data_IF_016162267975
#
_entry.id   IF_016162267975
#
_cell.length_a   1.000
_cell.length_b   1.000
_cell.length_c   1.000
_cell.angle_alpha   90.00
_cell.angle_beta   90.00
_cell.angle_gamma   90.00
#
_symmetry.space_group_name_H-M   'P 1'
#
loop_
_entity.id
_entity.type
_entity.pdbx_description
1 polymer ?
#
# COMPACT_ATOMS: atom_id res chain seq x y z
N UNK A 1 7.76 -17.87 -13.57
CA UNK A 1 6.44 -17.54 -12.91
C UNK A 1 6.66 -16.48 -11.69
N UNK A 2 6.39 -15.71 -11.52
CA UNK A 2 6.67 -14.29 -10.28
C UNK A 2 6.44 -15.06 -8.67
N UNK A 3 7.75 -15.07 -8.04
CA UNK A 3 7.63 -15.57 -6.14
C UNK A 3 5.97 -15.17 -5.79
N UNK A 4 5.96 -16.10 -4.71
CA UNK A 4 4.71 -15.80 -3.99
C UNK A 4 5.29 -15.83 -2.27
N UNK A 5 5.24 -15.37 -1.43
CA UNK A 5 5.44 -15.38 -0.02
C UNK A 5 4.03 -14.95 0.57
N UNK A 6 3.75 -16.31 2.01
CA UNK A 6 2.71 -15.61 2.59
C UNK A 6 3.32 -16.12 4.11
N UNK A 7 2.81 -14.99 4.93
CA UNK A 7 2.93 -15.41 6.20
C UNK A 7 1.77 -15.52 6.84
N UNK A 8 1.35 -16.11 7.59
CA UNK A 8 0.22 -16.42 8.56
C UNK A 8 0.16 -16.77 9.89
N UNK A 9 0.04 -15.54 10.42
CA UNK A 9 -0.12 -16.24 12.39
C UNK A 9 -1.63 -16.10 12.42
N UNK A 10 -2.05 -17.62 13.21
CA UNK A 10 -3.69 -17.85 13.29
C UNK A 10 -3.70 -17.09 15.21
N UNK A 11 -4.79 -17.50 15.63
CA UNK A 11 -4.85 -16.63 16.33
C UNK A 11 -4.99 -15.43 17.28
N UNK A 12 -4.26 -14.82 18.31
CA UNK A 12 -3.76 -14.02 18.65
C UNK A 12 -2.03 -13.81 18.19
N UNK A 13 -1.27 -14.47 17.17
CA UNK A 13 -0.16 -14.33 16.79
C UNK A 13 -0.30 -13.28 15.86
N UNK A 14 1.32 -12.71 16.33
CA UNK A 14 1.44 -11.17 14.87
C UNK A 14 2.48 -11.93 14.25
N UNK A 15 2.57 -11.29 13.13
CA UNK A 15 3.31 -11.01 11.44
C UNK A 15 4.09 -9.88 11.98
N UNK A 16 6.26 -9.92 12.19
CA UNK A 16 6.87 -8.97 12.50
C UNK A 16 7.80 -9.12 10.94
N UNK A 17 7.88 -8.22 10.54
CA UNK A 17 9.15 -8.15 9.53
C UNK A 17 10.41 -7.47 10.35
N UNK A 18 10.96 -7.54 11.07
CA UNK A 18 12.07 -6.82 11.65
C UNK A 18 12.84 -6.29 10.93
N UNK A 19 13.73 -5.50 11.44
CA UNK A 19 15.10 -4.62 10.91
C UNK A 19 15.96 -5.64 10.36
N UNK A 20 16.31 -5.10 8.93
CA UNK A 20 17.05 -6.34 8.43
C UNK A 20 16.71 -7.61 8.09
N UNK A 21 15.38 -7.96 8.17
CA UNK A 21 14.83 -8.71 7.29
C UNK A 21 14.05 -8.55 6.09
N UNK A 22 14.80 -9.37 5.28
CA UNK A 22 13.78 -8.94 3.47
C UNK A 22 13.07 -10.54 2.98
N UNK A 23 12.10 -9.73 2.45
CA UNK A 23 11.19 -10.51 1.71
C UNK A 23 11.39 -10.17 -0.07
N UNK A 24 12.06 -11.04 -0.68
CA UNK A 24 12.12 -10.55 -2.11
C UNK A 24 11.19 -11.76 -3.29
N UNK A 25 10.47 -10.84 -4.02
CA UNK A 25 9.56 -11.69 -4.72
C UNK A 25 9.77 -10.80 -6.37
N UNK A 26 10.77 -10.38 -6.75
CA UNK A 26 11.15 -9.21 -7.67
C UNK A 26 11.63 -10.44 -8.74
N UNK A 27 10.76 -9.59 -9.89
CA UNK A 27 10.88 -10.64 -11.29
C UNK A 27 12.42 -9.75 -11.94
N UNK A 28 13.19 -10.66 -12.27
CA UNK A 28 14.00 -10.07 -13.51
C UNK A 28 13.93 -10.39 -14.42
N UNK A 29 15.19 -9.97 -15.45
CA UNK A 29 14.95 -10.81 -16.71
C UNK A 29 15.04 -12.26 -17.24
N UNK A 30 14.38 -12.94 -17.87
CA UNK A 30 14.38 -14.72 -18.19
C UNK A 30 14.19 -14.07 -19.97
N UNK A 31 15.54 -14.90 -20.21
CA UNK A 31 15.85 -14.96 -21.88
C UNK A 31 15.71 -16.30 -22.22
N UNK A 32 14.83 -16.52 -22.92
CA UNK A 32 14.14 -17.99 -24.01
C UNK A 32 14.83 -17.79 -25.34
N UNK A 33 15.54 -18.68 -25.71
CA UNK A 33 15.90 -18.57 -27.25
C UNK A 33 16.50 -17.42 -27.87
N UNK A 34 17.25 -16.47 -27.28
CA UNK A 34 17.46 -15.26 -27.19
C UNK A 34 16.16 -14.31 -27.14
N UNK A 35 14.82 -14.49 -26.88
CA UNK A 35 14.08 -13.54 -26.80
C UNK A 35 13.84 -12.75 -25.39
N UNK A 36 14.10 -12.36 -24.88
CA UNK A 36 13.92 -11.20 -23.74
C UNK A 36 12.00 -11.45 -23.37
N UNK A 37 11.62 -12.02 -21.65
CA UNK A 37 10.58 -12.24 -21.36
C UNK A 37 10.15 -11.75 -20.52
N UNK A 38 9.00 -10.58 -20.64
CA UNK A 38 9.06 -9.40 -19.75
C UNK A 38 7.96 -10.64 -18.26
N UNK A 39 9.10 -10.95 -17.26
CA UNK A 39 8.19 -11.53 -16.02
C UNK A 39 7.88 -9.84 -15.25
N UNK A 40 6.50 -10.01 -14.65
CA UNK A 40 6.01 -9.75 -13.63
C UNK A 40 6.52 -9.92 -12.26
N UNK A 41 6.35 -8.91 -11.41
CA UNK A 41 6.48 -8.90 -10.00
C UNK A 41 5.63 -10.37 -8.91
N UNK A 42 6.43 -10.29 -7.94
CA UNK A 42 5.55 -11.68 -7.33
C UNK A 42 4.67 -11.20 -6.73
N UNK A 43 4.08 -11.75 -5.41
CA UNK A 43 3.17 -11.13 -4.78
C UNK A 43 3.63 -11.39 -3.11
N UNK A 44 3.60 -10.62 -2.37
CA UNK A 44 3.83 -10.77 -1.15
C UNK A 44 2.12 -10.83 -0.08
N UNK A 45 1.87 -11.44 0.99
CA UNK A 45 0.73 -11.74 1.55
C UNK A 45 1.37 -11.51 3.32
N UNK A 46 1.17 -11.08 4.36
CA UNK A 46 0.82 -10.69 5.60
C UNK A 46 -0.06 -10.65 6.40
N UNK A 47 -0.41 -11.86 6.86
CA UNK A 47 -1.53 -12.25 7.60
C UNK A 47 -1.87 -11.93 9.16
N UNK A 48 -2.42 -11.32 9.67
CA UNK A 48 -2.85 -11.66 11.38
C UNK A 48 -4.36 -11.97 11.39
N UNK A 49 -4.68 -12.90 11.88
CA UNK A 49 -6.17 -13.25 12.32
C UNK A 49 -6.41 -12.20 13.47
N UNK A 50 -6.10 -12.45 14.50
CA UNK A 50 -6.53 -11.32 15.81
C UNK A 50 -5.39 -10.66 16.48
N UNK A 51 -4.30 -10.90 15.93
CA UNK A 51 -2.50 -10.05 15.82
C UNK A 51 -2.65 -8.88 15.28
N UNK A 52 -1.20 -8.41 15.55
CA UNK A 52 -1.00 -7.32 14.62
C UNK A 52 -0.03 -7.63 13.15
N UNK A 53 0.43 -6.28 12.69
CA UNK A 53 1.58 -6.69 11.68
C UNK A 53 2.32 -5.48 11.84
N UNK A 54 3.63 -5.86 11.95
CA UNK A 54 4.41 -4.92 12.00
C UNK A 54 5.65 -5.18 11.03
N UNK A 55 5.98 -4.00 10.38
CA UNK A 55 6.67 -3.70 8.99
C UNK A 55 7.49 -2.70 9.92
N UNK A 56 9.20 -3.46 10.57
CA UNK A 56 10.00 -2.55 11.18
C UNK A 56 10.75 -1.46 10.05
N UNK A 57 11.36 -0.89 10.67
CA UNK A 57 12.75 -0.23 10.39
C UNK A 57 13.31 -0.73 9.56
N UNK A 58 14.18 -0.65 8.11
CA UNK A 58 14.96 -1.52 7.64
C UNK A 58 14.64 -2.93 7.48
N UNK A 59 13.44 -2.96 7.32
CA UNK A 59 12.71 -4.15 6.85
C UNK A 59 12.55 -3.98 5.48
N UNK A 60 12.89 -4.72 4.45
CA UNK A 60 12.71 -4.53 3.01
C UNK A 60 11.60 -5.99 2.53
N UNK A 61 10.71 -5.35 1.32
CA UNK A 61 9.67 -5.80 0.95
C UNK A 61 9.70 -5.56 -0.35
N UNK A 62 9.89 -6.28 -1.47
CA UNK A 62 10.19 -5.86 -3.04
C UNK A 62 9.66 -7.05 -3.67
N UNK A 63 8.91 -6.49 -4.62
CA UNK A 63 7.89 -6.67 -5.55
C UNK A 63 7.86 -6.23 -7.39
N UNK A 64 8.83 -5.54 -6.89
CA UNK A 64 9.57 -4.60 -8.51
C UNK A 64 9.77 -5.96 -9.51
N UNK A 65 9.52 -5.52 -11.09
CA UNK A 65 9.95 -5.96 -12.02
C UNK A 65 10.86 -5.18 -12.86
N UNK A 66 12.08 -5.84 -12.79
CA UNK A 66 13.04 -4.76 -13.31
C UNK A 66 13.72 -4.97 -14.44
N UNK A 67 13.01 -6.28 -14.98
CA UNK A 67 12.63 -6.87 -16.23
C UNK A 67 12.02 -6.73 -17.39
N UNK A 68 11.28 -5.33 -17.40
CA UNK A 68 10.20 -5.09 -18.15
C UNK A 68 9.04 -5.39 -17.96
N UNK A 69 8.64 -6.07 -17.25
CA UNK A 69 6.98 -6.45 -16.07
C UNK A 69 6.73 -5.61 -15.46
N UNK A 70 5.03 -6.21 -15.04
CA UNK A 70 4.37 -5.17 -14.29
C UNK A 70 4.84 -5.68 -13.15
N UNK A 71 4.56 -4.41 -12.13
CA UNK A 71 5.31 -4.66 -10.73
C UNK A 71 4.34 -5.87 -10.15
N UNK A 72 4.50 -5.76 -8.82
CA UNK A 72 3.42 -6.97 -7.99
C UNK A 72 2.95 -6.39 -6.95
N UNK A 73 2.13 -7.05 -6.29
CA UNK A 73 1.17 -6.84 -4.78
C UNK A 73 1.72 -7.65 -3.73
N UNK A 74 2.00 -6.30 -2.70
CA UNK A 74 1.70 -6.15 -1.45
C UNK A 74 0.63 -6.31 -0.44
N UNK A 75 0.06 -7.27 0.36
CA UNK A 75 -0.80 -6.90 0.73
C UNK A 75 -0.76 -7.59 2.50
N UNK A 76 -1.27 -6.58 3.11
CA UNK A 76 -1.43 -6.44 4.50
C UNK A 76 -2.86 -7.31 4.86
N UNK A 77 -2.57 -8.22 5.98
CA UNK A 77 -4.51 -8.13 6.62
C UNK A 77 -4.23 -8.49 8.44
N UNK A 78 -4.71 -7.97 8.72
CA UNK A 78 -5.27 -7.52 10.65
C UNK A 78 -6.05 -7.56 10.59
N UNK A 79 -7.28 -8.77 10.97
CA UNK A 79 -8.89 -8.42 10.43
C UNK A 79 -9.36 -7.91 11.93
N UNK A 80 -8.25 -8.32 13.06
CA UNK A 80 -9.07 -7.72 14.52
C UNK A 80 -7.44 -7.20 15.15
N UNK A 81 -6.81 -7.13 14.10
CA UNK A 81 -5.40 -6.02 14.78
C UNK A 81 -4.93 -4.54 14.18
N UNK A 82 -4.01 -4.05 14.76
CA UNK A 82 -3.24 -2.78 13.94
C UNK A 82 -2.43 -3.48 12.70
N UNK A 83 -1.97 -2.74 11.48
CA UNK A 83 -1.13 -2.58 11.18
C UNK A 83 -0.17 -1.47 11.11
N UNK A 84 0.94 -1.83 11.44
CA UNK A 84 2.23 -0.60 11.26
C UNK A 84 3.38 -0.76 10.78
N UNK A 85 3.80 0.25 9.55
CA UNK A 85 4.72 0.42 9.00
C UNK A 85 5.30 1.83 9.08
N UNK A 86 6.61 1.22 9.33
CA UNK A 86 7.82 2.09 9.55
C UNK A 86 7.86 3.24 8.41
N UNK A 87 8.09 4.54 8.50
CA UNK A 87 8.55 5.16 7.11
C UNK A 87 10.18 4.93 6.49
N UNK A 88 10.93 4.20 7.62
CA UNK A 88 12.32 3.54 6.92
C UNK A 88 12.15 2.64 6.08
N UNK A 89 10.75 1.67 6.51
CA UNK A 89 10.98 0.07 6.17
C UNK A 89 11.32 0.33 4.11
N UNK A 90 12.22 -0.34 3.68
CA UNK A 90 12.02 -0.20 2.13
C UNK A 90 10.79 -0.78 1.46
N UNK A 91 9.92 -0.34 0.86
CA UNK A 91 8.95 -1.09 0.15
C UNK A 91 9.11 -0.50 -1.21
N UNK A 92 9.83 -1.65 -2.17
CA UNK A 92 9.58 -1.69 -3.36
C UNK A 92 8.50 -2.37 -4.29
N UNK A 93 7.70 -1.71 -5.21
CA UNK A 93 7.16 -2.06 -6.64
C UNK A 93 6.96 -1.41 -7.87
N UNK A 94 8.44 -1.17 -8.07
CA UNK A 94 8.57 -0.84 -9.81
C UNK A 94 8.72 -1.87 -10.49
N UNK A 95 7.62 -1.13 -11.98
CA UNK A 95 7.94 -2.31 -12.93
C UNK A 95 8.20 -1.13 -14.75
N UNK A 96 8.76 -1.73 -15.24
CA UNK A 96 8.73 -1.13 -16.59
C UNK A 96 7.20 -0.62 -17.11
N UNK A 97 6.40 -1.99 -16.96
CA UNK A 97 5.33 -1.67 -17.62
C UNK A 97 3.82 -1.46 -16.89
N UNK A 98 4.44 -1.41 -15.62
CA UNK A 98 3.07 -0.72 -14.77
C UNK A 98 3.70 -0.86 -13.18
N UNK A 99 3.22 0.01 -12.24
CA UNK A 99 3.61 0.00 -10.97
C UNK A 99 2.84 -0.57 -10.06
N UNK A 100 3.48 -1.71 -8.90
CA UNK A 100 2.45 -2.45 -8.13
C UNK A 100 1.25 -2.13 -7.08
N UNK A 101 1.01 -2.84 -6.14
CA UNK A 101 -0.39 -2.66 -5.59
C UNK A 101 0.21 -2.55 -4.67
N UNK A 102 -0.96 -1.88 -3.59
CA UNK A 102 -0.82 -2.07 -2.07
C UNK A 102 -2.02 -2.03 -1.73
N UNK A 103 -2.18 -3.14 -0.90
CA UNK A 103 -3.77 -4.06 -0.30
C UNK A 103 -3.54 -3.72 1.05
N UNK A 104 -4.27 -2.81 2.01
CA UNK A 104 -4.47 -2.96 3.43
C UNK A 104 -5.57 -3.09 3.80
N UNK A 105 -5.52 -3.66 5.18
CA UNK A 105 -7.01 -4.59 5.54
C UNK A 105 -6.60 -4.42 7.58
N UNK A 106 -7.06 -3.42 8.06
CA UNK A 106 -6.64 -4.06 9.34
C UNK A 106 -8.11 -3.44 10.53
N UNK A 107 -8.05 -3.89 11.60
CA UNK A 107 -9.00 -3.35 12.17
C UNK A 107 -8.58 -1.78 12.10
N UNK A 108 -7.35 -1.02 12.98
CA UNK A 108 -7.60 0.54 12.84
C UNK A 108 -5.79 0.38 12.26
N UNK A 109 -5.12 1.55 11.77
CA UNK A 109 -4.05 1.98 12.05
C UNK A 109 -3.48 1.76 13.35
N UNK A 110 -2.23 1.44 13.27
CA UNK A 110 -1.35 1.33 14.51
C UNK A 110 -1.02 3.34 14.76
N UNK A 111 -0.76 3.38 15.97
CA UNK A 111 -0.81 5.11 16.53
C UNK A 111 0.23 5.61 15.68
N UNK A 112 1.48 4.76 15.30
CA UNK A 112 2.99 5.46 14.20
C UNK A 112 2.54 5.10 13.06
N UNK A 113 1.30 4.87 12.56
CA UNK A 113 1.05 5.08 11.77
C UNK A 113 0.07 5.33 11.02
N UNK A 114 0.18 6.55 9.88
CA UNK A 114 -0.89 7.37 9.11
C UNK A 114 -0.94 7.17 7.93
N UNK A 115 -2.10 7.43 7.10
CA UNK A 115 -2.46 7.08 5.79
C UNK A 115 -2.03 8.04 5.05
N UNK A 116 -1.59 8.97 5.67
CA UNK A 116 -0.74 10.60 4.66
C UNK A 116 0.66 9.50 4.78
N UNK A 117 1.50 9.69 5.79
CA UNK A 117 2.79 8.58 6.11
C UNK A 117 3.01 7.50 5.07
N UNK A 118 2.37 6.81 4.98
CA UNK A 118 2.51 5.53 4.53
C UNK A 118 1.92 6.01 2.63
N UNK A 119 1.19 6.91 2.31
CA UNK A 119 1.06 7.10 0.77
C UNK A 119 2.31 8.08 0.54
N UNK A 120 2.86 8.87 1.09
CA UNK A 120 4.17 9.37 0.61
C UNK A 120 5.20 8.71 0.49
N UNK A 121 5.17 7.45 1.06
CA UNK A 121 6.34 5.97 1.15
C UNK A 121 5.98 5.38 0.13
N UNK A 122 4.59 5.14 -0.02
CA UNK A 122 4.13 4.64 -1.39
C UNK A 122 4.33 5.11 -2.67
N UNK A 123 4.38 6.80 -2.84
CA UNK A 123 4.21 7.37 -4.02
C UNK A 123 5.62 7.37 -4.23
N UNK A 124 6.87 7.22 -3.50
CA UNK A 124 7.90 7.15 -3.93
C UNK A 124 8.84 5.92 -4.17
N UNK A 125 8.09 4.95 -4.10
CA UNK A 125 8.21 3.63 -4.22
C UNK A 125 7.72 2.57 -5.41
N UNK A 126 6.68 3.03 -6.21
CA UNK A 126 6.08 2.76 -7.21
C UNK A 126 5.03 1.82 -6.96
N UNK A 127 4.49 2.09 -6.30
CA UNK A 127 2.96 1.56 -5.85
C UNK A 127 1.84 2.57 -6.48
N UNK A 128 1.87 2.43 -8.04
CA UNK A 128 1.26 3.42 -8.18
C UNK A 128 -0.15 2.62 -9.10
N UNK A 129 -0.38 1.62 -9.46
CA UNK A 129 -1.62 0.72 -10.24
C UNK A 129 -2.77 1.12 -8.89
N UNK A 130 -2.59 0.39 -7.99
CA UNK A 130 -3.51 -0.45 -6.97
C UNK A 130 -3.42 0.21 -5.64
N UNK A 131 -4.56 0.95 -4.89
CA UNK A 131 -4.61 1.33 -3.62
C UNK A 131 -5.57 0.95 -2.74
N UNK A 132 -5.61 -0.14 -1.96
CA UNK A 132 -6.77 -0.19 -1.09
C UNK A 132 -6.47 0.00 0.20
N UNK A 133 -7.16 0.68 0.80
CA UNK A 133 -7.49 1.00 2.67
C UNK A 133 -8.59 0.65 2.92
N UNK A 134 -8.41 0.18 3.98
CA UNK A 134 -9.86 -0.20 4.71
C UNK A 134 -9.34 -0.90 6.30
N UNK A 135 -9.96 0.56 6.77
CA UNK A 135 -10.39 0.24 8.72
C UNK A 135 -11.63 -0.44 8.82
N UNK A 136 -11.61 -1.02 9.82
CA UNK A 136 -12.49 -1.47 10.38
C UNK A 136 -13.52 -0.45 11.85
N UNK A 137 -12.38 0.09 12.34
CA UNK A 137 -12.76 0.74 13.29
C UNK A 137 -11.73 2.70 13.51
N UNK A 138 -12.19 3.46 13.43
CA UNK A 138 -11.79 4.53 13.05
C UNK A 138 -11.87 5.46 12.11
N UNK A 139 -11.07 6.85 11.68
CA UNK A 139 -11.57 7.56 10.51
C UNK A 139 -10.06 7.41 9.74
N UNK A 140 -10.41 7.63 8.69
CA UNK A 140 -9.11 7.75 7.42
C UNK A 140 -9.29 9.09 7.02
N UNK A 141 -8.27 9.30 7.40
CA UNK A 141 -7.74 10.92 7.02
C UNK A 141 -6.15 11.00 6.28
N UNK A 142 -6.64 11.91 4.92
CA UNK A 142 -5.19 12.67 4.52
C UNK A 142 -5.54 13.71 4.44
N UNK A 143 -4.16 14.00 5.40
CA UNK A 143 -3.79 15.35 5.69
C UNK A 143 -3.64 16.54 4.81
N UNK A 144 -3.62 17.53 4.88
CA UNK A 144 -3.44 18.58 4.00
C UNK A 144 -1.63 18.94 3.03
N UNK A 145 -1.58 18.66 2.11
CA UNK A 145 -0.30 18.47 1.39
C UNK A 145 0.44 16.98 1.21
N UNK A 146 -0.57 16.04 1.83
CA UNK A 146 -0.39 15.21 1.37
C UNK A 146 -1.12 14.55 0.10
N UNK A 147 -0.76 13.47 -0.53
CA UNK A 147 -1.41 13.03 -1.99
C UNK A 147 -1.46 11.34 -1.46
N UNK A 148 -2.32 10.66 -2.19
CA UNK A 148 -2.68 9.14 -2.53
C UNK A 148 -2.40 9.87 -4.59
N UNK A 149 -1.51 8.91 -5.18
CA UNK A 149 -1.07 8.88 -6.18
C UNK A 149 -1.04 7.33 -6.97
N UNK A 150 -2.25 7.15 -7.85
CA UNK A 150 -2.44 5.69 -8.49
C UNK A 150 -3.29 5.62 -9.01
N UNK A 151 -3.42 4.71 -10.00
CA UNK A 151 -4.70 4.68 -10.89
C UNK A 151 -5.79 4.19 -10.82
N UNK A 152 -5.97 2.80 -9.23
CA UNK A 152 -6.92 2.84 -8.45
C UNK A 152 -6.64 3.53 -7.00
N UNK A 153 -7.79 3.98 -6.53
CA UNK A 153 -8.15 4.59 -5.05
C UNK A 153 -9.28 4.00 -4.55
N UNK A 154 -9.35 2.80 -3.60
CA UNK A 154 -10.10 2.64 -2.79
C UNK A 154 -9.87 3.11 -1.22
N UNK A 155 -10.94 3.51 -0.71
CA UNK A 155 -10.62 3.90 1.34
C UNK A 155 -12.00 3.55 1.72
N UNK A 156 -11.60 2.74 2.67
CA UNK A 156 -13.39 2.43 3.45
C UNK A 156 -12.97 2.73 4.75
N UNK A 157 -13.91 2.98 5.54
CA UNK A 157 -13.88 3.27 7.13
C UNK A 157 -15.52 2.67 7.17
N UNK A 158 -15.22 1.30 7.68
CA UNK A 158 -16.29 0.43 7.74
C UNK A 158 -17.37 1.18 9.11
N UNK A 159 -16.53 1.97 10.38
CA UNK A 159 -17.03 2.08 11.42
C UNK A 159 -16.60 3.40 11.65
N UNK A 160 -16.49 4.58 10.62
CA UNK A 160 -15.41 5.94 10.76
C UNK A 160 -16.07 6.53 9.91
N UNK A 161 -15.01 8.22 9.98
CA UNK A 161 -15.82 9.25 8.51
C UNK A 161 -14.30 8.81 7.74
N UNK A 162 -14.75 9.28 6.66
CA UNK A 162 -13.50 9.91 5.87
C UNK A 162 -12.75 11.25 5.20
N UNK A 163 -12.01 11.41 5.47
CA UNK A 163 -11.87 13.26 5.66
C UNK A 163 -10.29 13.02 4.91
N UNK A 164 -10.79 13.89 3.72
CA UNK A 164 -9.48 14.23 2.47
C UNK A 164 -9.48 15.81 2.47
N UNK A 165 -8.54 15.99 3.27
CA UNK A 165 -7.85 17.61 3.17
C UNK A 165 -6.37 17.69 2.28
N UNK A 166 -5.90 16.62 1.84
CA UNK A 166 -5.11 16.37 0.93
C UNK A 166 -5.65 16.30 -1.08
N UNK A 167 -4.51 15.28 -1.28
CA UNK A 167 -4.95 15.02 -2.79
C UNK A 167 -5.13 13.76 -2.90
N UNK A 168 -6.27 13.51 -3.54
CA UNK A 168 -6.37 11.98 -4.56
C UNK A 168 -6.08 11.96 -6.15
N UNK A 169 -4.85 11.52 -6.72
CA UNK A 169 -4.74 11.81 -8.16
C UNK A 169 -4.90 10.11 -8.29
N UNK A 170 -6.33 9.99 -9.11
CA UNK A 170 -6.29 8.60 -9.85
C UNK A 170 -6.50 8.74 -11.51
N UNK A 171 -4.66 8.90 -11.67
CA UNK A 171 -4.20 9.34 -13.81
C UNK A 171 -3.61 7.91 -13.95
N UNK A 172 -3.52 7.79 -15.60
CA UNK A 172 -2.81 6.76 -15.84
C UNK A 172 -2.86 6.53 -17.34
N UNK A 173 -2.52 5.64 -17.68
CA UNK A 173 -3.35 5.71 -19.70
C UNK A 173 -4.44 5.29 -20.01
N UNK A 174 -5.03 5.23 -18.68
CA UNK A 174 -6.53 4.39 -18.83
C UNK A 174 -7.56 5.14 -17.49
N UNK A 175 -9.00 5.60 -17.81
CA UNK A 175 -9.39 6.32 -16.97
C UNK A 175 -9.41 5.35 -15.17
N UNK A 176 -9.04 6.54 -14.57
CA UNK A 176 -8.66 6.36 -13.29
C UNK A 176 -9.92 6.36 -12.31
N UNK A 177 -10.12 5.59 -11.28
CA UNK A 177 -11.02 5.06 -10.08
C UNK A 177 -10.50 5.39 -8.94
N UNK A 178 -11.45 6.70 -8.37
CA UNK A 178 -11.76 6.72 -6.43
C UNK A 178 -12.91 6.00 -6.23
N UNK A 179 -12.68 5.71 -4.76
CA UNK A 179 -14.15 4.95 -3.97
C UNK A 179 -13.42 5.34 -3.03
N UNK A 180 -14.64 6.42 -2.11
CA UNK A 180 -14.70 6.17 -0.70
C UNK A 180 -15.90 5.73 -0.29
N UNK A 181 -15.48 4.81 0.80
CA UNK A 181 -16.56 4.53 1.41
C UNK A 181 -16.72 4.42 3.21
N UNK A 182 -17.79 4.91 3.52
CA UNK A 182 -17.62 5.22 5.19
C UNK A 182 -18.88 4.96 5.57
N UNK A 183 -19.06 4.64 6.90
CA UNK A 183 -20.23 4.60 7.66
C UNK A 183 -20.28 5.27 8.05
N UNK A 184 -19.78 6.48 8.37
CA UNK A 184 -20.10 7.91 8.87
C UNK A 184 -19.96 9.42 7.69
N UNK A 185 -19.51 10.23 8.00
CA UNK A 185 -19.08 11.41 6.64
C UNK A 185 -18.21 11.04 5.74
N UNK A 186 -18.27 11.69 4.47
CA UNK A 186 -17.17 11.85 3.69
C UNK A 186 -17.33 13.03 3.53
N UNK A 187 -16.19 13.93 3.84
CA UNK A 187 -15.37 15.30 3.63
C UNK A 187 -14.28 14.89 2.71
N UNK A 188 -14.43 16.31 1.98
CA UNK A 188 -13.15 16.81 0.95
C UNK A 188 -13.44 17.95 1.36
N UNK A 189 -12.35 18.40 2.09
CA UNK A 189 -11.88 19.75 2.30
C UNK A 189 -10.45 20.12 1.57
N UNK A 190 -10.91 21.29 0.89
CA UNK A 190 -10.36 21.99 0.21
C UNK A 190 -9.42 22.93 1.15
N UNK A 191 -7.86 22.73 0.36
CA UNK A 191 -7.30 24.28 1.22
C UNK A 191 -7.36 25.05 1.08
N UNK A 192 -8.10 25.71 1.83
CA UNK A 192 -8.42 27.71 2.11
C UNK A 192 -7.13 28.23 1.33
N UNK A 193 -6.93 28.45 0.43
CA UNK A 193 -5.80 29.45 -0.13
C UNK A 193 -6.11 30.35 0.71
N UNK A 194 -4.49 30.69 1.85
CA UNK A 194 -4.95 32.13 2.36
C UNK A 194 -4.55 33.10 1.55
N UNK A 195 -5.43 33.95 1.58
CA UNK A 195 -6.03 35.11 0.72
C UNK A 195 -4.65 36.26 0.82
N UNK A 196 -3.90 36.43 0.21
CA UNK A 196 -2.98 37.76 0.13
C UNK A 196 -4.15 38.75 0.07
N UNK A 197 -3.54 39.44 1.43
CA UNK A 197 -4.23 41.23 1.39
C UNK A 197 -2.91 41.80 1.18
#
# INVERSE_FOLDING_TARGET
>A
PAGRVQLNASGAGSVRVRNGASIDVAATREVFGGKTVAVPGGRIALRATQGDIAIDRGASLDVSASGGGLAGVISTQAAAGTISVDPRAQLQARGAQGSGAWLFDAEAFAADTSLSVLNTQLNGNGFGDTRVFRVRHGDLSLAPGAAIEAHAVTLSADQGAITIAGRIVASGRRAGRIALNADGDVRLAGAKSAGAT
#
